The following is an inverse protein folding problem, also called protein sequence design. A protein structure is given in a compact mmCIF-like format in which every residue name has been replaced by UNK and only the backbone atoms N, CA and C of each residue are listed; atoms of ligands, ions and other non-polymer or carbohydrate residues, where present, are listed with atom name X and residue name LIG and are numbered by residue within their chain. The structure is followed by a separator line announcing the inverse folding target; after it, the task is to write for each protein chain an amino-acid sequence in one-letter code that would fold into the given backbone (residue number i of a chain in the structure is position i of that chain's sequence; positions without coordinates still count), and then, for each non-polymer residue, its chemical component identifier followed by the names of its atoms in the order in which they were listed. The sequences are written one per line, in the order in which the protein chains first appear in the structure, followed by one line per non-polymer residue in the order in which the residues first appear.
data_IF_221919358178
#
_entry.id   IF_221919358178
#
_cell.length_a   1.000
_cell.length_b   1.000
_cell.length_c   1.000
_cell.angle_alpha   90.00
_cell.angle_beta   90.00
_cell.angle_gamma   90.00
#
_symmetry.space_group_name_H-M   'P 1'
#
loop_
_entity.id
_entity.type
_entity.pdbx_description
1 polymer ?
#
# COMPACT_ATOMS: atom_id res chain seq x y z
N UNK A 1 -63.92 -2.48 24.48
CA UNK A 1 -63.49 -2.90 23.48
C UNK A 1 -62.19 -1.64 23.62
N UNK A 2 -61.13 -2.69 23.45
CA UNK A 2 -59.91 -1.98 24.22
C UNK A 2 -59.32 -2.19 22.83
N UNK A 3 -59.04 -0.68 22.65
CA UNK A 3 -58.13 -0.87 21.15
C UNK A 3 -56.09 -0.71 21.61
N UNK A 4 -55.68 -1.68 21.72
CA UNK A 4 -54.19 -1.78 22.05
C UNK A 4 -53.49 -0.86 20.98
N UNK A 5 -53.01 0.50 20.94
CA UNK A 5 -51.94 0.81 19.98
C UNK A 5 -50.85 -0.42 20.18
N UNK A 6 -50.19 -1.15 18.98
CA UNK A 6 -48.89 -1.59 19.05
C UNK A 6 -47.88 -0.21 18.43
N UNK A 7 -47.28 0.18 19.28
CA UNK A 7 -46.20 1.32 19.43
C UNK A 7 -44.99 0.45 18.56
N UNK A 8 -45.31 0.57 17.68
CA UNK A 8 -44.29 -0.12 16.52
C UNK A 8 -43.08 1.21 16.80
N UNK A 9 -41.94 0.07 17.68
CA UNK A 9 -40.77 0.63 17.95
C UNK A 9 -39.77 0.91 16.88
N UNK A 10 -39.52 2.02 15.92
CA UNK A 10 -38.62 2.13 15.24
C UNK A 10 -37.32 1.80 15.74
N UNK A 11 -36.80 0.96 15.32
CA UNK A 11 -35.48 0.67 15.75
C UNK A 11 -34.41 1.65 15.41
N UNK A 12 -33.47 2.28 15.98
CA UNK A 12 -32.71 3.45 15.76
C UNK A 12 -32.07 2.42 13.93
N UNK A 13 -32.24 4.00 13.11
CA UNK A 13 -31.80 3.84 12.07
C UNK A 13 -30.22 3.38 11.92
N UNK A 14 -29.74 2.15 11.95
CA UNK A 14 -28.29 1.07 11.67
C UNK A 14 -27.56 1.72 11.18
N UNK A 15 -26.21 2.26 11.97
CA UNK A 15 -25.34 3.53 11.79
C UNK A 15 -25.10 2.17 10.75
N UNK A 16 -24.93 2.68 9.39
CA UNK A 16 -24.71 2.02 7.90
C UNK A 16 -22.91 2.01 8.19
N UNK A 17 -22.99 0.60 7.93
CA UNK A 17 -21.52 0.06 7.41
C UNK A 17 -21.21 -0.04 6.07
N UNK A 18 -20.49 0.92 5.41
CA UNK A 18 -20.56 1.35 4.08
C UNK A 18 -18.72 0.41 3.95
N UNK A 19 -17.92 0.44 4.97
CA UNK A 19 -16.52 0.03 4.63
C UNK A 19 -16.41 -1.66 5.12
N UNK A 20 -17.08 -2.44 5.14
CA UNK A 20 -16.64 -3.62 5.64
C UNK A 20 -16.47 -4.47 4.42
N UNK A 21 -17.47 -3.99 3.47
CA UNK A 21 -17.75 -5.04 2.11
C UNK A 21 -15.80 -4.41 1.26
N UNK A 22 -15.72 -3.52 1.40
CA UNK A 22 -14.44 -2.84 1.03
C UNK A 22 -13.56 -3.39 1.67
N UNK A 23 -13.20 -3.14 2.69
CA UNK A 23 -12.15 -3.99 3.81
C UNK A 23 -12.09 -4.94 3.09
N UNK A 24 -13.00 -5.99 3.18
CA UNK A 24 -12.91 -7.32 2.23
C UNK A 24 -12.39 -7.49 0.88
N UNK A 25 -12.67 -6.67 -0.28
CA UNK A 25 -12.05 -6.37 -0.95
C UNK A 25 -10.50 -5.83 -1.23
N UNK A 26 -10.26 -5.02 -0.34
CA UNK A 26 -8.60 -4.70 -0.49
C UNK A 26 -7.59 -5.01 0.25
N UNK A 27 -8.14 -6.37 1.30
CA UNK A 27 -7.49 -7.36 2.01
C UNK A 27 -7.54 -8.57 0.63
N UNK A 28 -7.86 -8.88 -0.01
CA UNK A 28 -8.32 -9.93 -1.11
C UNK A 28 -7.16 -9.50 -2.10
N UNK A 29 -7.12 -8.09 -2.34
CA UNK A 29 -6.45 -7.79 -3.16
C UNK A 29 -4.65 -7.34 -2.51
N UNK A 30 -4.60 -7.07 -1.31
CA UNK A 30 -3.44 -7.12 -0.45
C UNK A 30 -2.73 -8.43 -1.17
N UNK A 31 -3.76 -9.29 -0.41
CA UNK A 31 -3.22 -11.00 -0.32
C UNK A 31 -2.48 -11.40 -2.16
N UNK A 32 -3.43 -10.95 -3.03
CA UNK A 32 -3.19 -11.43 -4.23
C UNK A 32 -2.12 -10.93 -4.63
N UNK A 33 -1.93 -9.09 -4.55
CA UNK A 33 -0.86 -8.62 -5.26
C UNK A 33 0.78 -8.26 -4.66
N UNK A 34 0.58 -8.63 -3.47
CA UNK A 34 1.85 -9.19 -2.59
C UNK A 34 2.47 -10.14 -3.10
N UNK A 35 1.56 -11.29 -3.35
CA UNK A 35 2.48 -12.61 -3.82
C UNK A 35 2.28 -12.38 -5.35
N UNK A 36 2.14 -11.60 -5.88
CA UNK A 36 1.45 -11.80 -7.60
C UNK A 36 3.30 -12.01 -8.38
N UNK A 37 2.53 -12.00 -9.48
CA UNK A 37 4.05 -11.94 -10.20
C UNK A 37 4.93 -10.59 -9.96
N UNK A 38 3.98 -9.61 -10.17
CA UNK A 38 4.54 -8.04 -10.59
C UNK A 38 5.38 -7.47 -9.22
N UNK A 39 4.44 -8.18 -8.11
CA UNK A 39 5.42 -7.59 -6.88
C UNK A 39 6.28 -8.80 -6.87
N UNK A 40 7.06 -10.00 -6.72
CA UNK A 40 7.82 -10.77 -7.00
C UNK A 40 9.19 -10.07 -7.89
N UNK A 41 8.74 -9.50 -8.77
CA UNK A 41 9.63 -9.48 -10.39
C UNK A 41 9.98 -8.06 -9.27
N UNK A 42 9.51 -7.09 -9.11
CA UNK A 42 9.83 -5.38 -8.20
C UNK A 42 10.50 -6.02 -7.20
N UNK A 43 10.20 -7.52 -5.99
CA UNK A 43 11.62 -7.80 -4.88
C UNK A 43 12.12 -8.51 -5.42
N UNK A 44 12.76 -8.66 -6.36
CA UNK A 44 14.20 -9.60 -7.14
C UNK A 44 14.66 -8.45 -7.55
N UNK A 45 14.50 -7.04 -8.23
CA UNK A 45 15.00 -5.97 -8.55
C UNK A 45 15.68 -4.94 -7.36
N UNK A 46 14.75 -4.91 -6.43
CA UNK A 46 14.81 -4.36 -4.85
C UNK A 46 16.20 -5.24 -3.97
N UNK A 47 15.99 -6.54 -4.08
CA UNK A 47 16.99 -7.42 -3.60
C UNK A 47 18.49 -7.28 -4.31
N UNK A 48 18.22 -7.16 -5.38
CA UNK A 48 19.35 -6.88 -6.45
C UNK A 48 20.09 -5.28 -6.22
N UNK A 49 19.15 -4.50 -5.98
CA UNK A 49 19.65 -3.45 -5.04
C UNK A 49 20.16 -3.03 -3.94
N UNK A 50 19.72 -3.90 -3.07
CA UNK A 50 20.37 -4.03 -1.77
C UNK A 50 21.99 -5.17 -1.71
N UNK A 51 22.12 -5.18 -2.66
CA UNK A 51 24.10 -6.28 -2.79
C UNK A 51 24.52 -5.07 -1.91
N UNK A 52 25.46 -5.97 -0.95
CA UNK A 52 26.33 -5.65 -0.14
C UNK A 52 27.50 -5.89 -1.15
N UNK A 53 27.92 -4.85 -2.25
CA UNK A 53 29.35 -4.79 -2.78
C UNK A 53 30.59 -4.56 -2.42
N UNK A 54 30.53 -4.07 -1.30
CA UNK A 54 31.40 -3.64 -0.49
C UNK A 54 31.75 -4.87 0.60
N UNK A 55 31.01 -5.61 1.44
CA UNK A 55 31.01 -6.62 1.96
C UNK A 55 31.52 -7.54 1.02
N UNK A 56 30.90 -8.23 0.03
CA UNK A 56 31.29 -9.19 -1.14
C UNK A 56 32.56 -8.88 -1.40
N UNK A 57 33.54 -7.90 -1.66
CA UNK A 57 34.67 -7.52 -1.74
C UNK A 57 35.46 -7.51 -0.89
N UNK A 58 35.28 -7.24 0.52
CA UNK A 58 35.98 -7.29 1.87
C UNK A 58 36.36 -9.00 2.42
N UNK A 59 35.19 -9.78 1.85
CA UNK A 59 35.09 -11.06 1.35
C UNK A 59 35.75 -12.09 0.71
N UNK A 60 36.46 -11.34 -0.26
CA UNK A 60 37.23 -12.23 -1.16
C UNK A 60 38.74 -12.04 -0.90
N UNK A 61 39.46 -13.25 -0.98
CA UNK A 61 40.54 -13.56 -1.11
C UNK A 61 41.54 -12.41 -2.02
N UNK A 62 42.37 -11.65 -1.43
CA UNK A 62 43.38 -10.47 -2.18
C UNK A 62 43.85 -11.15 -3.68
N UNK A 63 43.89 -12.43 -3.95
CA UNK A 63 44.06 -13.02 -5.69
C UNK A 63 42.90 -13.16 -6.45
N UNK A 64 41.71 -12.94 -5.95
CA UNK A 64 40.52 -12.73 -6.91
C UNK A 64 40.34 -11.25 -7.07
N UNK A 65 40.80 -10.49 -6.34
CA UNK A 65 40.61 -8.98 -6.51
C UNK A 65 41.63 -8.52 -7.80
N UNK A 66 42.35 -9.14 -8.19
CA UNK A 66 43.69 -9.37 -9.38
C UNK A 66 42.90 -9.69 -10.49
N UNK A 67 41.86 -10.40 -10.29
CA UNK A 67 41.62 -11.08 -11.66
C UNK A 67 39.89 -10.34 -11.77
N UNK A 68 38.84 -9.42 -11.00
CA UNK A 68 38.15 -8.91 -11.24
C UNK A 68 38.05 -7.66 -10.80
N UNK A 69 39.20 -6.95 -11.20
CA UNK A 69 39.38 -5.40 -11.01
C UNK A 69 38.30 -4.16 -11.58
N UNK A 70 37.17 -4.73 -12.21
CA UNK A 70 36.08 -4.22 -12.10
C UNK A 70 34.61 -4.07 -11.31
N UNK A 71 34.65 -5.35 -10.67
CA UNK A 71 33.80 -5.61 -9.81
C UNK A 71 32.86 -4.78 -9.30
N UNK A 72 33.44 -3.98 -8.13
CA UNK A 72 32.84 -2.52 -7.60
C UNK A 72 31.76 -2.04 -8.46
N UNK A 73 32.50 -1.45 -9.19
CA UNK A 73 31.74 -0.96 -10.01
C UNK A 73 30.82 -1.07 -10.81
N UNK A 74 30.90 -2.00 -11.30
CA UNK A 74 29.90 -3.03 -11.90
C UNK A 74 28.95 -3.50 -10.68
N UNK A 75 29.28 -3.84 -9.66
CA UNK A 75 27.91 -4.03 -8.56
C UNK A 75 27.40 -2.93 -8.40
N UNK A 76 28.02 -1.74 -8.05
CA UNK A 76 27.20 -0.77 -7.87
C UNK A 76 26.41 -0.43 -8.77
N UNK A 77 26.79 -0.14 -9.98
CA UNK A 77 25.77 0.27 -11.51
C UNK A 77 24.52 -1.01 -11.39
N UNK A 78 25.21 -2.25 -11.22
CA UNK A 78 24.10 -3.37 -11.34
C UNK A 78 23.15 -2.58 -10.10
N UNK A 79 23.15 -2.62 -9.06
CA UNK A 79 22.46 -2.29 -7.82
C UNK A 79 21.44 -0.97 -8.33
N UNK A 80 22.58 0.19 -8.72
CA UNK A 80 21.65 1.56 -8.93
C UNK A 80 20.73 0.81 -10.36
N UNK A 81 20.82 0.16 -11.64
CA UNK A 81 19.93 0.31 -12.46
C UNK A 81 19.11 -0.77 -12.06
N UNK A 82 18.69 -2.06 -11.14
CA UNK A 82 18.11 -2.23 -10.47
C UNK A 82 17.11 -1.51 -9.57
N UNK A 83 17.45 -0.77 -8.62
CA UNK A 83 16.67 0.46 -8.35
C UNK A 83 16.04 0.80 -8.67
N UNK A 84 16.34 1.92 -10.01
CA UNK A 84 15.69 2.51 -10.73
C UNK A 84 14.66 1.49 -11.63
N UNK A 85 14.52 0.69 -11.87
CA UNK A 85 13.89 -0.74 -12.51
C UNK A 85 12.90 -0.46 -11.75
N UNK A 86 13.10 -1.00 -10.51
CA UNK A 86 12.62 -1.34 -9.03
C UNK A 86 11.25 -0.37 -9.36
N UNK A 87 11.49 0.89 -9.14
CA UNK A 87 10.65 2.78 -9.36
C UNK A 87 9.95 2.56 -10.16
N UNK A 88 10.68 2.37 -11.84
CA UNK A 88 9.84 2.20 -12.37
C UNK A 88 8.85 1.14 -12.90
N UNK A 89 8.97 0.07 -12.63
CA UNK A 89 7.92 -0.95 -12.66
C UNK A 89 6.95 -0.57 -11.20
N UNK A 90 7.34 -0.10 -10.35
CA UNK A 90 6.37 0.13 -9.26
C UNK A 90 5.40 1.09 -9.49
N UNK A 91 5.78 2.61 -10.36
CA UNK A 91 5.23 3.33 -10.72
C UNK A 91 4.41 3.50 -11.41
N UNK A 92 4.82 2.19 -12.70
CA UNK A 92 4.15 1.84 -13.46
C UNK A 92 2.36 1.02 -12.85
N UNK A 93 2.50 0.54 -11.33
CA UNK A 93 1.56 -0.24 -10.90
C UNK A 93 0.58 0.59 -10.07
N UNK A 94 0.85 1.64 -9.57
CA UNK A 94 0.55 2.73 -8.80
C UNK A 94 0.09 3.41 -9.15
N UNK A 95 0.24 3.87 -10.05
CA UNK A 95 0.15 5.22 -11.03
C UNK A 95 -2.02 5.05 -11.08
N UNK A 96 -2.22 6.71 -11.35
CA UNK A 96 -3.27 6.68 -11.67
C UNK A 96 -4.30 5.85 -12.90
N UNK A 97 -4.97 5.25 -12.35
CA UNK A 97 -5.36 4.26 -13.22
C UNK A 97 -4.69 2.58 -13.54
N UNK A 98 -3.59 2.82 -12.88
CA UNK A 98 -2.39 1.84 -12.94
C UNK A 98 -3.36 0.75 -12.30
N UNK A 99 -3.08 -0.92 -12.45
CA UNK A 99 -3.43 -2.27 -11.98
C UNK A 99 -3.81 -1.96 -10.40
N UNK A 100 -2.92 -1.78 -9.63
CA UNK A 100 -2.95 -1.18 -8.14
C UNK A 100 -3.64 0.41 -8.04
N UNK A 101 -4.24 0.84 -8.93
CA UNK A 101 -4.91 1.89 -8.37
C UNK A 101 -6.41 1.70 -8.14
N UNK A 102 -6.84 1.06 -6.66
CA UNK A 102 -8.25 0.80 -6.27
C UNK A 102 -9.16 1.66 -6.46
N UNK A 103 -9.19 2.97 -6.74
CA UNK A 103 -10.14 3.87 -6.66
C UNK A 103 -11.36 3.53 -7.65
N UNK A 104 -11.00 3.68 -9.02
CA UNK A 104 -12.02 3.19 -9.88
C UNK A 104 -12.33 1.49 -9.88
N UNK A 105 -11.41 1.20 -9.36
CA UNK A 105 -12.30 -0.44 -9.06
C UNK A 105 -13.64 -0.73 -7.54
N UNK A 106 -13.09 0.04 -6.66
CA UNK A 106 -13.92 0.71 -5.24
C UNK A 106 -15.41 1.37 -6.21
N UNK A 107 -15.08 2.20 -6.77
CA UNK A 107 -16.39 2.79 -7.51
C UNK A 107 -17.21 2.08 -8.22
N UNK A 108 -16.68 1.30 -9.49
CA UNK A 108 -16.93 0.20 -10.18
C UNK A 108 -17.89 -0.67 -9.33
N UNK A 109 -17.00 -1.54 -8.41
CA UNK A 109 -17.60 -2.77 -7.41
C UNK A 109 -18.77 -2.74 -6.65
N UNK A 110 -18.52 -1.27 -5.66
CA UNK A 110 -19.90 -0.86 -4.86
C UNK A 110 -20.60 0.30 -5.40
N UNK A 111 -21.37 0.16 -6.47
CA UNK A 111 -21.91 1.51 -7.61
C UNK A 111 -23.09 1.97 -6.40
N UNK A 112 -23.82 0.93 -5.58
CA UNK A 112 -24.62 1.53 -4.10
C UNK A 112 -23.76 2.53 -3.20
N UNK A 113 -22.56 2.55 -3.06
CA UNK A 113 -22.05 3.09 -2.34
C UNK A 113 -21.46 5.06 -2.59
N UNK A 114 -21.80 5.57 -1.59
CA UNK A 114 -21.06 7.04 -1.68
C UNK A 114 -20.03 7.08 -2.77
N UNK A 115 -19.36 7.91 -3.90
CA UNK A 115 -18.77 7.68 -4.33
C UNK A 115 -17.01 8.36 -3.60
N UNK A 116 -17.34 8.79 -2.96
CA UNK A 116 -15.74 9.33 -2.26
C UNK A 116 -15.93 8.91 -0.61
N UNK A 117 -17.14 8.87 0.22
CA UNK A 117 -16.87 8.79 1.37
C UNK A 117 -17.80 7.63 2.16
N UNK A 118 -17.47 7.18 2.53
CA UNK A 118 -17.89 5.98 3.17
C UNK A 118 -18.25 6.22 4.53
N UNK A 119 -19.08 5.60 5.24
CA UNK A 119 -19.69 5.45 6.84
C UNK A 119 -19.09 4.67 7.34
N UNK A 120 -18.89 4.29 8.57
CA UNK A 120 -18.96 3.38 9.72
C UNK A 120 -18.95 3.68 11.01
N UNK A 121 -19.80 3.37 12.13
CA UNK A 121 -19.90 3.80 12.81
C UNK A 121 -19.79 5.13 13.79
N UNK A 122 -20.58 6.26 12.65
CA UNK A 122 -20.84 7.50 12.76
C UNK A 122 -19.27 8.28 12.44
N UNK A 123 -18.15 7.59 12.00
CA UNK A 123 -17.08 8.70 11.11
C UNK A 123 -17.70 8.31 9.60
N UNK A 124 -17.20 8.74 9.09
CA UNK A 124 -16.19 8.92 7.51
C UNK A 124 -15.33 8.65 7.15
N UNK A 125 -15.16 8.69 5.86
CA UNK A 125 -13.29 7.97 5.93
C UNK A 125 -13.66 8.03 3.97
N UNK A 126 -12.26 8.84 3.74
CA UNK A 126 -12.15 9.24 2.38
C UNK A 126 -11.67 7.83 1.44
N UNK A 127 -12.43 7.86 0.27
CA UNK A 127 -12.05 6.77 -0.09
C UNK A 127 -10.54 5.92 -0.65
N UNK A 128 -9.62 7.05 -0.66
CA UNK A 128 -8.08 6.81 -0.94
C UNK A 128 -7.38 6.42 -0.15
N UNK A 129 -8.41 6.25 1.30
CA UNK A 129 -7.51 5.65 2.47
C UNK A 129 -7.11 4.00 1.79
N UNK A 130 -7.76 3.22 1.21
CA UNK A 130 -7.78 1.88 0.76
C UNK A 130 -6.76 1.74 -0.33
N UNK A 131 -6.61 2.39 -1.31
CA UNK A 131 -5.34 2.55 -2.12
C UNK A 131 -3.78 2.56 -1.40
N UNK A 132 -4.31 3.30 -0.70
CA UNK A 132 -2.95 4.00 0.19
C UNK A 132 -2.36 2.96 0.96
N UNK A 133 -3.34 2.17 2.09
CA UNK A 133 -3.14 1.00 2.95
C UNK A 133 -2.74 -0.30 1.92
N UNK A 134 -3.47 -0.46 0.69
CA UNK A 134 -2.78 -1.22 -0.41
C UNK A 134 -1.45 -1.14 -0.60
N UNK A 135 -1.22 0.55 -1.02
CA UNK A 135 0.52 0.53 -1.59
C UNK A 135 1.10 0.32 -0.11
N UNK A 136 0.88 0.87 0.77
CA UNK A 136 2.13 0.62 1.76
C UNK A 136 2.64 -0.97 2.40
N UNK A 137 1.35 -1.69 1.97
CA UNK A 137 1.14 -3.29 2.71
C UNK A 137 2.22 -3.64 1.36
N UNK A 138 1.78 -3.91 0.13
CA UNK A 138 2.03 -4.07 -1.16
C UNK A 138 3.54 -3.84 -1.71
N UNK A 139 4.04 -2.47 -1.10
CA UNK A 139 5.50 -1.98 -1.37
C UNK A 139 6.03 -2.31 -0.74
N UNK A 140 5.81 -3.13 0.74
CA UNK A 140 6.71 -3.67 1.63
C UNK A 140 7.33 -5.41 1.01
N UNK A 141 5.54 -5.62 0.18
CA UNK A 141 6.25 -7.18 -0.17
C UNK A 141 6.98 -6.91 -1.40
N UNK A 142 6.67 -6.05 -2.36
CA UNK A 142 7.83 -5.83 -3.15
C UNK A 142 9.48 -4.98 -2.70
N UNK A 143 9.41 -5.00 -1.20
CA UNK A 143 11.01 -5.05 -0.77
C UNK A 143 11.25 -3.41 -0.49
N UNK A 144 10.47 -2.25 -0.66
CA UNK A 144 10.51 -1.49 -0.38
C UNK A 144 10.77 -0.68 0.99
N UNK A 145 11.47 -0.44 1.31
CA UNK A 145 11.80 0.46 2.96
C UNK A 145 10.68 1.01 3.34
N UNK A 146 10.19 1.49 4.55
CA UNK A 146 9.34 2.29 5.11
C UNK A 146 9.48 3.63 4.73
N UNK A 147 10.97 3.85 4.74
CA UNK A 147 11.18 5.34 4.43
C UNK A 147 10.88 5.43 2.89
N UNK A 148 11.34 5.14 1.87
CA UNK A 148 10.98 4.97 0.56
C UNK A 148 9.66 5.17 0.36
N UNK A 149 8.26 4.23 0.52
CA UNK A 149 7.39 4.08 0.72
C UNK A 149 6.14 5.52 0.95
N UNK A 150 6.81 6.42 2.39
CA UNK A 150 6.49 7.11 2.87
C UNK A 150 7.23 8.48 2.32
N UNK A 151 8.14 8.17 2.22
CA UNK A 151 8.48 9.93 1.16
C UNK A 151 8.30 9.93 -0.34
N UNK A 152 7.38 8.76 -1.02
CA UNK A 152 6.87 8.61 -2.23
C UNK A 152 8.29 8.01 -3.08
N UNK A 153 8.31 6.79 -3.51
CA UNK A 153 9.16 6.52 -3.76
C UNK A 153 9.55 7.21 -5.32
N UNK A 154 10.44 7.84 -5.70
CA UNK A 154 10.96 8.38 -6.87
C UNK A 154 11.16 9.51 -7.00
N UNK A 155 11.16 10.46 -6.30
CA UNK A 155 10.71 12.16 -5.47
C UNK A 155 11.42 12.42 -6.96
N UNK A 156 12.41 12.08 -7.21
CA UNK A 156 13.04 12.95 -8.53
C UNK A 156 12.84 12.65 -9.26
N UNK A 157 12.35 11.80 -10.22
CA UNK A 157 11.91 11.58 -11.89
C UNK A 157 10.86 11.29 -12.00
N UNK A 158 9.83 11.92 -10.86
CA UNK A 158 8.43 12.10 -11.68
C UNK A 158 8.10 13.10 -11.05
N UNK A 159 8.33 14.55 -11.02
CA UNK A 159 7.64 15.54 -10.34
C UNK A 159 6.25 15.71 -10.81
N UNK A 160 5.75 15.10 -11.87
CA UNK A 160 4.22 15.65 -11.68
C UNK A 160 3.32 14.54 -11.33
N UNK A 161 3.80 13.54 -10.37
CA UNK A 161 2.77 12.55 -9.90
C UNK A 161 2.99 13.02 -8.46
N UNK A 162 3.87 13.71 -7.47
CA UNK A 162 4.32 13.87 -6.00
C UNK A 162 3.72 14.52 -5.37
N UNK A 163 2.90 15.75 -5.77
CA UNK A 163 1.63 16.60 -5.07
C UNK A 163 0.87 15.43 -4.62
N UNK A 164 0.89 14.09 -4.51
CA UNK A 164 -0.43 13.46 -4.23
C UNK A 164 -0.06 12.89 -2.24
N UNK A 165 0.77 13.39 -1.95
CA UNK A 165 1.06 12.43 -0.42
C UNK A 165 1.03 13.47 0.21
N UNK A 166 0.91 14.62 -0.23
CA UNK A 166 1.12 16.21 1.20
C UNK A 166 -0.08 15.66 1.84
N UNK A 167 -0.99 15.48 1.69
CA UNK A 167 -1.87 15.21 2.62
C UNK A 167 -1.56 14.25 3.96
N UNK A 168 -1.68 14.69 5.40
CA UNK A 168 -1.30 14.17 6.26
C UNK A 168 -2.85 12.23 6.60
N UNK A 169 -3.40 12.14 6.20
CA UNK A 169 -4.42 10.91 5.78
C UNK A 169 -3.71 9.93 5.19
N UNK A 170 -3.08 10.40 3.92
CA UNK A 170 -2.68 9.10 2.54
C UNK A 170 -1.35 9.08 3.60
N UNK A 171 -0.59 9.74 4.16
CA UNK A 171 0.60 9.22 4.40
C UNK A 171 0.83 8.27 5.76
N UNK A 172 -0.82 8.50 6.48
CA UNK A 172 -1.55 7.44 7.99
C UNK A 172 -1.71 6.33 6.82
N UNK A 173 -2.78 6.01 6.32
CA UNK A 173 -2.89 5.28 5.48
C UNK A 173 -1.85 4.76 4.91
N UNK A 174 -0.68 4.93 4.13
CA UNK A 174 0.16 4.28 3.68
C UNK A 174 1.21 3.60 4.65
N UNK A 175 1.13 4.55 5.98
CA UNK A 175 1.58 3.69 7.27
C UNK A 175 0.89 2.69 8.06
N UNK A 176 -0.47 2.66 7.84
CA UNK A 176 -1.54 1.54 8.36
C UNK A 176 -0.64 0.28 7.31
N UNK A 177 -0.56 0.69 5.75
CA UNK A 177 -0.46 -0.93 5.07
C UNK A 177 0.77 -1.33 5.55
N UNK A 178 1.77 -0.35 5.58
CA UNK A 178 3.38 -0.92 6.22
C UNK A 178 3.34 -1.63 7.22
N UNK A 179 2.55 -1.00 8.63
CA UNK A 179 2.97 -1.86 9.28
C UNK A 179 1.80 -3.40 9.84
N UNK A 180 0.83 -3.50 8.48
CA UNK A 180 0.00 -4.89 8.70
C UNK A 180 1.04 -5.83 8.24
N UNK A 181 2.20 -5.20 6.98
CA UNK A 181 3.28 -6.61 6.73
C UNK A 181 3.63 -7.23 7.50
N UNK A 182 4.44 -8.39 7.69
CA UNK A 182 4.01 -9.77 6.25
C UNK A 182 2.60 -10.08 6.69
N UNK A 183 1.67 -9.71 7.98
CA UNK A 183 0.47 -10.05 8.26
C UNK A 183 -0.74 -9.72 7.92
N UNK A 184 -1.67 -10.04 7.44
CA UNK A 184 -3.06 -9.46 6.93
C UNK A 184 -3.88 -9.89 8.04
N UNK A 185 -4.95 -8.75 8.57
CA UNK A 185 -5.11 -8.74 9.93
C UNK A 185 -6.61 -9.56 9.13
N UNK A 186 -7.76 -9.74 10.28
CA UNK A 186 -9.18 -10.04 9.59
C UNK A 186 -9.71 -8.63 9.48
N UNK A 187 -10.70 -8.95 8.48
CA UNK A 187 -11.52 -7.64 8.86
C UNK A 187 -11.96 -6.63 9.79
N UNK A 188 -12.40 -7.39 11.03
CA UNK A 188 -12.99 -6.45 12.31
C UNK A 188 -11.60 -6.18 12.68
N UNK A 189 -10.30 -6.89 12.33
CA UNK A 189 -9.08 -6.32 13.11
C UNK A 189 -8.86 -4.87 12.32
N UNK A 190 -8.92 -4.96 10.91
CA UNK A 190 -8.28 -3.94 10.04
C UNK A 190 -9.56 -2.65 10.26
N UNK A 191 -10.78 -3.02 10.49
CA UNK A 191 -11.99 -1.63 10.85
C UNK A 191 -10.91 -1.19 12.16
N UNK A 192 -10.89 -1.97 13.28
CA UNK A 192 -10.78 -1.73 14.28
C UNK A 192 -9.24 -0.77 14.14
N UNK A 193 -8.41 -0.93 13.80
CA UNK A 193 -6.88 -0.01 13.43
C UNK A 193 -7.51 1.02 12.91
N UNK A 194 -8.68 0.66 12.24
CA UNK A 194 -8.99 2.41 11.33
C UNK A 194 -9.66 3.40 12.32
N UNK A 195 -10.06 2.90 12.93
CA UNK A 195 -10.78 3.58 14.42
C UNK A 195 -10.27 4.63 15.25
N UNK A 196 -9.08 3.29 15.08
CA UNK A 196 -8.01 3.75 16.39
C UNK A 196 -7.24 4.88 15.83
N UNK A 197 -6.65 4.84 14.36
CA UNK A 197 -5.80 5.68 14.02
C UNK A 197 -6.62 7.03 13.50
N UNK A 198 -5.66 8.17 14.56
CA UNK A 198 -5.99 9.86 14.37
C UNK A 198 -5.78 10.44 12.61
N UNK A 199 -7.07 10.75 12.43
CA UNK A 199 -6.64 11.39 11.09
C UNK A 199 -6.81 10.90 9.78
N UNK A 200 -7.47 9.76 9.85
CA UNK A 200 -7.99 9.03 8.77
C UNK A 200 -9.27 9.29 8.52
N UNK A 201 -10.25 9.90 9.14
CA UNK A 201 -11.12 10.20 9.22
C UNK A 201 -11.59 11.76 9.82
N UNK A 202 -11.65 12.31 9.23
CA UNK A 202 -12.46 14.19 9.54
C UNK A 202 -13.15 14.22 11.02
#
# INVERSE_FOLDING_TARGET
MSNSAEATILAPLGQSDEISPIAAYILKEMASNAGGRDALQILGLNSTAHADCVGELQAMPWWQELVRGPSLQLCIQTAVTAKSLAYARWGLQVRQNGPWDHKPHIAKHFPALRPYHHHYHGRTYYYDIWSNIHYGYVGRACGFTRGELLDGAGSEQNASNLRRFDDPSDRRAIQVGIDLYPQLPSIPTLLQILKKTPGLSP
#
